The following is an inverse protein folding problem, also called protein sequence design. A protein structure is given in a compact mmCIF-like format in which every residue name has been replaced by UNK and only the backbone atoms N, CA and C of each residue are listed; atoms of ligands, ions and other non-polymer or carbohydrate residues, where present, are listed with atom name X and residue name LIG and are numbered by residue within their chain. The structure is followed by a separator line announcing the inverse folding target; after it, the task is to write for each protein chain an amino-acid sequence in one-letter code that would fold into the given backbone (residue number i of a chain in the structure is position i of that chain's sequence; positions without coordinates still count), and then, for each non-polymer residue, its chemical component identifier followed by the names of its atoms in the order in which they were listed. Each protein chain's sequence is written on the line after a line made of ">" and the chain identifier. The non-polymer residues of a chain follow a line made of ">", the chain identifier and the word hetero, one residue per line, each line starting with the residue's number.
data_IF_194368083532
#
_entry.id   IF_194368083532
#
_cell.length_a   1.000
_cell.length_b   1.000
_cell.length_c   1.000
_cell.angle_alpha   90.00
_cell.angle_beta   90.00
_cell.angle_gamma   90.00
#
_symmetry.space_group_name_H-M   'P 1'
#
loop_
_entity.id
_entity.type
_entity.pdbx_description
1 polymer ?
#
# COMPACT_ATOMS: atom_id res chain seq x y z
N UNK A 1 -29.55 14.70 16.65
CA UNK A 1 -30.46 12.88 15.82
C UNK A 1 -29.07 12.19 16.33
N UNK A 2 -29.58 10.93 16.43
CA UNK A 2 -28.16 9.93 16.97
C UNK A 2 -27.90 9.38 15.35
N UNK A 3 -26.93 9.35 15.38
CA UNK A 3 -26.12 8.71 13.57
C UNK A 3 -27.11 6.96 13.63
N UNK A 4 -27.71 6.73 14.38
CA UNK A 4 -27.99 5.19 14.27
C UNK A 4 -29.54 5.12 13.77
N UNK A 5 -30.16 6.07 14.53
CA UNK A 5 -31.50 6.59 14.29
C UNK A 5 -31.54 6.54 12.58
N UNK A 6 -30.53 7.95 11.63
CA UNK A 6 -30.52 8.09 10.30
C UNK A 6 -30.03 6.98 10.05
N UNK A 7 -28.83 6.52 9.85
CA UNK A 7 -28.19 5.27 8.80
C UNK A 7 -28.88 4.24 9.20
N UNK A 8 -29.39 3.32 10.12
CA UNK A 8 -29.84 2.32 10.66
C UNK A 8 -28.65 1.20 10.35
N UNK A 9 -28.95 0.41 9.32
CA UNK A 9 -27.70 -0.46 8.90
C UNK A 9 -26.44 -0.23 8.33
N UNK A 10 -26.32 1.10 7.79
CA UNK A 10 -25.34 1.64 7.32
C UNK A 10 -24.65 2.53 8.26
N UNK A 11 -25.32 2.15 9.59
CA UNK A 11 -23.90 2.98 10.46
C UNK A 11 -22.76 2.30 10.59
N UNK A 12 -21.64 3.15 11.25
CA UNK A 12 -20.44 2.50 11.26
C UNK A 12 -20.62 2.61 13.05
N UNK A 13 -19.88 1.56 13.01
CA UNK A 13 -19.56 0.59 13.96
C UNK A 13 -18.95 1.17 15.53
N UNK A 14 -19.22 1.21 16.51
CA UNK A 14 -19.23 2.18 17.56
C UNK A 14 -17.61 2.59 18.08
N UNK A 15 -17.19 1.69 17.39
CA UNK A 15 -15.48 1.33 17.50
C UNK A 15 -14.63 2.40 16.23
N UNK A 16 -15.33 2.49 15.47
CA UNK A 16 -15.07 3.42 14.44
C UNK A 16 -15.69 4.72 14.78
N UNK A 17 -16.59 5.32 15.47
CA UNK A 17 -17.12 6.72 15.65
C UNK A 17 -16.15 6.73 16.81
N UNK A 18 -15.89 6.17 18.14
CA UNK A 18 -15.14 6.26 19.18
C UNK A 18 -13.52 6.81 18.50
N UNK A 19 -12.93 6.33 17.37
CA UNK A 19 -11.56 6.27 17.05
C UNK A 19 -11.36 8.38 16.40
N UNK A 20 -12.77 7.98 15.22
CA UNK A 20 -13.60 9.95 14.83
C UNK A 20 -12.59 10.34 16.10
N UNK A 21 -13.85 10.62 17.22
CA UNK A 21 -13.63 11.12 18.06
C UNK A 21 -12.79 11.47 19.01
N UNK A 22 -11.76 10.77 18.47
CA UNK A 22 -10.28 10.80 19.10
C UNK A 22 -9.55 11.53 18.58
N UNK A 23 -9.58 11.31 17.04
CA UNK A 23 -8.90 12.27 16.43
C UNK A 23 -9.29 14.14 16.32
N UNK A 24 -10.97 13.88 16.24
CA UNK A 24 -11.26 15.51 16.54
C UNK A 24 -10.63 16.04 17.71
N UNK A 25 -10.75 15.43 18.63
CA UNK A 25 -10.50 16.32 20.14
C UNK A 25 -8.98 16.28 20.22
N UNK A 26 -7.96 15.82 19.08
CA UNK A 26 -6.53 16.04 18.88
C UNK A 26 -6.77 17.31 17.81
N UNK A 27 -7.80 17.47 17.02
CA UNK A 27 -7.97 18.83 16.13
C UNK A 27 -7.45 18.25 14.75
N UNK A 28 -7.65 17.20 14.66
CA UNK A 28 -7.14 16.37 13.58
C UNK A 28 -8.50 16.21 12.80
N UNK A 29 -9.01 17.12 11.59
CA UNK A 29 -10.29 17.30 11.03
C UNK A 29 -10.35 16.62 9.54
N UNK A 30 -9.05 16.11 8.90
CA UNK A 30 -8.73 15.24 7.47
C UNK A 30 -9.52 14.11 7.50
N UNK A 31 -10.60 14.57 6.52
CA UNK A 31 -11.75 13.34 6.50
C UNK A 31 -11.21 12.17 5.34
N UNK A 32 -9.73 12.57 4.92
CA UNK A 32 -9.43 11.32 3.85
C UNK A 32 -8.74 10.64 4.59
N UNK A 33 -8.56 9.28 4.23
CA UNK A 33 -8.13 8.15 4.32
C UNK A 33 -6.56 8.49 4.59
N UNK A 34 -5.72 8.08 5.75
CA UNK A 34 -4.15 7.99 5.38
C UNK A 34 -4.09 7.09 4.32
N UNK A 35 -2.50 7.31 3.76
CA UNK A 35 -2.09 6.59 2.98
C UNK A 35 -1.85 5.17 3.89
N UNK A 36 -2.68 4.45 3.00
CA UNK A 36 -2.54 2.84 3.32
C UNK A 36 -1.25 2.28 3.36
N UNK A 37 -0.53 1.87 4.60
CA UNK A 37 0.34 0.87 4.50
C UNK A 37 0.60 0.56 3.36
N UNK A 38 1.53 0.18 1.80
CA UNK A 38 1.33 -0.77 1.02
C UNK A 38 1.89 -1.95 1.63
N UNK A 39 1.70 -3.45 1.39
CA UNK A 39 2.93 -4.71 1.41
C UNK A 39 4.00 -4.02 0.86
N UNK A 40 5.15 -4.26 2.31
CA UNK A 40 6.25 -4.26 1.95
C UNK A 40 6.89 -5.04 0.62
N UNK A 41 7.59 -4.04 -0.28
CA UNK A 41 8.22 -4.47 -1.65
C UNK A 41 9.64 -5.00 -0.79
N UNK A 42 9.69 -6.35 -1.31
CA UNK A 42 11.27 -7.02 -0.61
C UNK A 42 11.88 -6.62 -2.22
N UNK A 43 11.94 -6.03 -2.81
CA UNK A 43 12.87 -5.86 -4.11
C UNK A 43 12.92 -4.34 -4.09
N UNK A 44 13.95 -3.64 -3.94
CA UNK A 44 14.78 -1.99 -4.21
C UNK A 44 14.58 -1.70 -5.43
N UNK A 45 13.61 -1.04 -5.88
CA UNK A 45 13.15 -0.35 -7.27
C UNK A 45 14.63 0.16 -7.98
N UNK A 46 15.93 0.94 -6.91
CA UNK A 46 17.09 1.57 -7.29
C UNK A 46 17.84 0.27 -7.97
N UNK A 47 17.70 -0.89 -7.27
CA UNK A 47 18.64 -1.81 -7.21
C UNK A 47 18.32 -2.57 -8.64
N UNK A 48 16.59 -2.60 -9.18
CA UNK A 48 16.12 -3.20 -10.21
C UNK A 48 16.60 -2.24 -11.47
N UNK A 49 16.34 -0.94 -11.28
CA UNK A 49 16.87 -0.12 -12.33
C UNK A 49 18.31 -0.09 -12.40
N UNK A 50 19.01 -0.32 -11.93
CA UNK A 50 20.26 -0.43 -12.12
C UNK A 50 20.63 -1.88 -13.03
N UNK A 51 20.05 -2.44 -12.48
CA UNK A 51 20.21 -4.14 -13.42
C UNK A 51 19.76 -3.68 -15.10
N UNK A 52 18.83 -3.32 -15.22
CA UNK A 52 18.39 -2.45 -16.93
C UNK A 52 19.07 -1.46 -16.95
N UNK A 53 19.30 -0.51 -16.23
CA UNK A 53 20.25 0.16 -17.17
C UNK A 53 22.07 -0.26 -17.89
N UNK A 54 22.52 -1.43 -16.77
CA UNK A 54 23.72 -1.98 -17.43
C UNK A 54 23.31 -2.60 -18.39
N UNK A 55 22.24 -3.30 -18.63
CA UNK A 55 21.71 -4.39 -19.78
C UNK A 55 20.11 -4.20 -19.66
N UNK A 56 19.97 -3.42 -20.55
CA UNK A 56 18.68 -3.20 -21.41
C UNK A 56 18.30 -4.46 -21.55
N UNK A 57 18.73 -5.49 -22.13
CA UNK A 57 18.33 -7.09 -22.47
C UNK A 57 18.11 -7.86 -21.53
N UNK A 58 18.55 -7.81 -20.02
CA UNK A 58 18.28 -8.46 -18.80
C UNK A 58 16.87 -9.58 -18.88
N UNK A 59 16.95 -10.74 -19.00
CA UNK A 59 16.09 -11.31 -18.78
C UNK A 59 15.44 -11.53 -17.11
N UNK A 60 13.75 -11.85 -16.76
CA UNK A 60 13.57 -11.76 -16.10
C UNK A 60 13.69 -12.96 -14.96
N UNK A 61 14.53 -14.05 -15.67
CA UNK A 61 15.04 -15.45 -14.87
C UNK A 61 16.03 -14.79 -14.10
N UNK A 62 17.20 -13.58 -15.02
CA UNK A 62 18.93 -13.34 -13.96
C UNK A 62 18.05 -11.98 -13.51
N UNK A 63 17.13 -11.58 -13.64
CA UNK A 63 16.85 -10.30 -12.60
C UNK A 63 16.31 -11.16 -11.13
N UNK A 64 15.45 -12.15 -11.42
CA UNK A 64 14.82 -12.93 -10.23
C UNK A 64 15.71 -13.56 -9.56
N UNK A 65 17.06 -14.41 -10.29
CA UNK A 65 17.48 -15.32 -9.66
C UNK A 65 19.02 -14.18 -8.91
N UNK A 66 19.56 -12.82 -9.72
CA UNK A 66 20.28 -12.02 -8.70
C UNK A 66 19.81 -11.49 -7.75
N UNK A 67 18.46 -11.03 -7.73
CA UNK A 67 17.53 -10.75 -6.98
C UNK A 67 17.23 -11.90 -5.68
N UNK A 68 16.92 -12.75 -6.03
CA UNK A 68 17.15 -14.25 -5.04
C UNK A 68 15.41 -14.49 -4.75
N UNK A 69 14.47 -14.03 -5.93
CA UNK A 69 12.95 -13.52 -5.52
C UNK A 69 12.53 -14.36 -6.92
N UNK A 70 11.25 -14.90 -6.24
CA UNK A 70 10.25 -15.29 -7.52
C UNK A 70 10.25 -14.81 -8.73
N UNK A 71 10.31 -15.27 -9.77
CA UNK A 71 10.17 -15.35 -11.08
C UNK A 71 9.12 -14.09 -11.09
N UNK A 72 8.07 -14.43 -11.04
CA UNK A 72 6.68 -13.30 -11.00
C UNK A 72 6.71 -12.55 -10.10
N UNK A 73 7.80 -11.91 -9.27
CA UNK A 73 7.73 -10.81 -8.42
C UNK A 73 8.69 -10.56 -9.21
N UNK A 74 9.75 -10.59 -9.71
CA UNK A 74 11.05 -9.71 -10.55
C UNK A 74 10.12 -9.33 -12.32
N UNK A 75 8.96 -10.16 -12.50
CA UNK A 75 8.56 -9.90 -13.68
C UNK A 75 7.19 -8.67 -13.17
N UNK A 76 6.58 -8.83 -12.11
CA UNK A 76 5.99 -7.78 -12.02
C UNK A 76 6.32 -6.41 -11.28
N UNK A 77 7.66 -6.49 -10.98
CA UNK A 77 8.18 -5.45 -11.13
C UNK A 77 9.00 -5.05 -12.43
N UNK A 78 9.68 -5.60 -13.28
CA UNK A 78 10.03 -5.23 -14.08
C UNK A 78 8.88 -4.55 -15.53
N UNK A 79 7.49 -4.83 -15.04
CA UNK A 79 6.34 -4.12 -15.35
C UNK A 79 6.24 -2.86 -15.02
N UNK A 80 6.24 -2.52 -14.02
CA UNK A 80 5.77 -1.43 -12.88
C UNK A 80 6.21 -0.16 -13.74
#
# INVERSE_FOLDING_TARGET
>A
KNIQDVYQDETPAKRTVEKWFAKFRRGEFNLEDEPRSSRPSDIDDDVLRTFVLNNPRISTEEVATALNVDRSTAFRRLKK
#
